data_IF_842947557637
#
_entry.id   IF_842947557637
#
_cell.length_a   1.000
_cell.length_b   1.000
_cell.length_c   1.000
_cell.angle_alpha   90.00
_cell.angle_beta   90.00
_cell.angle_gamma   90.00
#
_symmetry.space_group_name_H-M   'P 1'
#
loop_
_entity.id
_entity.type
_entity.pdbx_description
1 polymer ?
#
# COMPACT_ATOMS: atom_id res chain seq x y z
N UNK A 1 -7.12 6.67 -5.64
CA UNK A 1 -5.84 7.60 -4.90
C UNK A 1 -6.52 7.34 -3.29
N UNK A 2 -6.92 8.59 -2.85
CA UNK A 2 -7.49 9.01 -1.14
C UNK A 2 -7.49 7.48 -0.04
N UNK A 3 -8.35 6.01 -0.70
CA UNK A 3 -8.64 5.13 -0.25
C UNK A 3 -6.89 4.82 0.47
N UNK A 4 -6.07 4.61 -0.40
CA UNK A 4 -4.82 3.96 -0.69
C UNK A 4 -4.05 4.53 0.36
N UNK A 5 -4.32 6.26 0.71
CA UNK A 5 -3.77 7.07 1.38
C UNK A 5 -3.78 6.83 3.00
N UNK A 6 -5.78 6.38 3.27
CA UNK A 6 -5.71 6.53 4.36
C UNK A 6 -5.61 5.15 5.11
N UNK A 7 -5.56 4.20 4.01
CA UNK A 7 -5.06 2.87 4.63
C UNK A 7 -3.67 2.15 4.65
N UNK A 8 -2.73 2.52 3.62
CA UNK A 8 -1.45 2.21 3.60
C UNK A 8 -0.34 2.62 4.46
N UNK A 9 -0.57 3.80 5.41
CA UNK A 9 -0.01 3.85 6.37
C UNK A 9 0.19 2.63 7.73
N UNK A 10 -1.32 2.25 7.44
CA UNK A 10 -1.21 0.87 8.88
C UNK A 10 -0.47 -0.33 8.19
N UNK A 11 -0.95 -0.19 6.53
CA UNK A 11 -0.60 -1.79 6.46
C UNK A 11 1.47 -1.55 6.09
N UNK A 12 1.88 -0.50 6.01
CA UNK A 12 3.31 -0.37 5.89
C UNK A 12 4.12 -0.12 7.33
N UNK A 13 3.42 -0.35 8.14
CA UNK A 13 4.23 -0.30 9.66
C UNK A 13 5.46 -1.12 9.97
N UNK A 14 5.56 -2.42 9.41
CA UNK A 14 6.75 -3.44 9.59
C UNK A 14 7.55 -2.77 8.24
N UNK A 15 7.01 -2.54 7.37
CA UNK A 15 8.21 -1.81 6.62
C UNK A 15 9.13 -0.68 7.76
N UNK A 16 8.14 0.24 7.67
CA UNK A 16 9.11 1.51 8.44
C UNK A 16 9.70 0.54 9.98
N UNK A 17 8.84 -0.43 10.59
CA UNK A 17 10.62 -0.85 11.94
C UNK A 17 11.06 -1.84 10.74
N UNK A 18 11.35 -2.29 9.90
CA UNK A 18 12.78 -2.75 9.18
C UNK A 18 13.45 -1.99 9.03
N UNK A 19 13.31 -0.95 8.34
CA UNK A 19 14.19 0.10 7.79
C UNK A 19 14.62 1.28 9.30
N UNK A 20 13.92 0.76 9.99
CA UNK A 20 14.06 1.54 11.94
C UNK A 20 15.52 0.94 12.09
N UNK A 21 15.23 -0.68 12.33
CA UNK A 21 16.16 -1.70 12.77
C UNK A 21 17.54 -1.69 11.52
N UNK A 22 17.28 -1.45 10.74
CA UNK A 22 18.89 -1.33 10.12
C UNK A 22 19.31 -0.18 9.96
N UNK A 23 19.18 0.86 10.71
CA UNK A 23 19.61 1.79 11.20
C UNK A 23 19.91 2.20 12.94
N UNK A 24 19.74 0.64 13.12
CA UNK A 24 20.51 0.64 14.71
C UNK A 24 19.45 0.30 15.41
N UNK A 25 18.05 0.85 15.23
CA UNK A 25 17.43 0.31 15.79
C UNK A 25 17.14 -0.69 17.13
N UNK A 26 16.25 -0.70 18.43
CA UNK A 26 16.08 -2.00 18.35
C UNK A 26 14.59 -2.46 18.15
N UNK A 27 14.55 -3.86 17.58
CA UNK A 27 13.04 -4.11 17.52
C UNK A 27 11.80 -3.96 18.14
N UNK A 28 11.97 -4.49 18.96
CA UNK A 28 11.43 -4.90 20.30
C UNK A 28 10.61 -3.24 20.95
N UNK A 29 11.49 -2.59 20.83
CA UNK A 29 11.17 -0.81 21.15
C UNK A 29 10.23 -0.01 20.40
N UNK A 30 10.75 -0.40 18.96
CA UNK A 30 10.30 0.47 17.85
C UNK A 30 9.03 -0.37 17.58
N UNK A 31 9.08 -1.59 17.51
CA UNK A 31 7.28 -2.65 17.48
C UNK A 31 6.20 -2.07 18.58
N UNK A 32 6.67 -1.60 20.31
CA UNK A 32 5.73 -0.93 20.69
C UNK A 32 5.05 0.14 20.54
N UNK A 33 6.49 1.38 19.97
CA UNK A 33 6.42 2.79 19.75
C UNK A 33 5.37 2.68 18.24
N UNK A 34 5.63 1.93 17.58
CA UNK A 34 5.02 1.82 15.95
C UNK A 34 3.14 1.39 16.69
N UNK A 35 2.89 -0.12 17.51
CA UNK A 35 2.32 -0.14 17.82
C UNK A 35 0.96 1.09 19.04
N UNK A 36 1.44 1.44 19.44
CA UNK A 36 0.79 2.67 19.86
C UNK A 36 0.29 3.86 19.16
N UNK A 37 1.29 4.11 18.45
CA UNK A 37 1.11 5.44 17.87
C UNK A 37 -0.41 5.08 16.50
N UNK A 38 0.20 3.89 15.74
CA UNK A 38 -1.04 2.97 15.37
C UNK A 38 -2.58 3.19 16.05
N UNK A 39 -2.47 2.56 17.57
CA UNK A 39 -3.77 2.66 18.25
C UNK A 39 -4.64 4.09 18.10
N UNK A 40 -3.54 5.14 18.39
CA UNK A 40 -3.94 6.12 18.85
C UNK A 40 -4.27 7.00 17.11
N UNK A 41 -4.07 6.24 16.44
CA UNK A 41 -4.53 7.03 14.56
C UNK A 41 -5.96 6.09 14.32
N UNK A 42 -5.69 5.06 14.86
CA UNK A 42 -7.04 4.10 14.68
C UNK A 42 -7.86 4.57 15.31
N UNK A 43 -7.61 5.57 16.58
CA UNK A 43 -8.98 5.71 17.69
C UNK A 43 -9.13 6.85 16.89
N UNK A 44 -8.38 7.71 16.18
CA UNK A 44 -9.02 9.15 15.56
C UNK A 44 -9.77 9.18 14.27
N UNK A 45 -9.73 8.02 13.52
CA UNK A 45 -10.04 7.32 12.52
C UNK A 45 -12.16 6.86 13.11
N UNK A 46 -11.76 5.60 14.13
CA UNK A 46 -13.10 4.91 14.36
C UNK A 46 -14.05 5.76 15.22
N UNK A 47 -13.51 6.56 16.04
CA UNK A 47 -14.52 7.35 17.23
C UNK A 47 -14.41 8.40 16.56
N UNK A 48 -13.98 9.58 15.94
CA UNK A 48 -13.87 10.70 15.69
C UNK A 48 -13.95 11.25 14.15
N UNK A 49 -13.97 10.21 13.32
CA UNK A 49 -14.44 10.37 11.53
C UNK A 49 -13.24 11.18 11.56
N UNK A 50 -12.26 11.56 11.87
CA UNK A 50 -10.62 12.02 11.17
C UNK A 50 -10.12 11.38 10.43
N UNK A 51 -9.15 11.61 9.61
CA UNK A 51 -8.13 11.01 8.80
C UNK A 51 -7.25 10.70 9.40
N UNK A 52 -6.57 9.67 9.24
CA UNK A 52 -5.58 9.19 9.40
C UNK A 52 -4.42 9.82 9.82
N UNK A 53 -3.29 10.20 10.55
CA UNK A 53 -3.00 11.03 11.10
C UNK A 53 -1.07 10.05 11.94
N UNK A 54 -1.47 8.67 11.01
CA UNK A 54 -0.32 7.99 11.84
C UNK A 54 0.87 8.37 11.34
N UNK A 55 1.29 8.72 10.31
CA UNK A 55 2.38 9.17 9.53
C UNK A 55 3.18 10.13 10.08
N UNK A 56 1.96 11.04 10.16
CA UNK A 56 2.86 12.51 11.21
C UNK A 56 3.05 12.27 12.93
N UNK A 57 2.60 11.33 13.36
CA UNK A 57 2.74 10.54 14.41
C UNK A 57 4.35 10.25 14.60
N UNK A 58 4.62 8.94 13.60
CA UNK A 58 5.95 8.56 13.14
C UNK A 58 6.68 9.62 12.94
N UNK A 59 6.55 10.23 11.86
CA UNK A 59 7.83 11.96 11.98
C UNK A 59 7.87 12.22 13.12
N UNK A 60 7.26 12.51 14.33
CA UNK A 60 7.40 13.47 15.53
C UNK A 60 7.76 12.19 16.37
N UNK A 61 7.97 10.97 16.20
CA UNK A 61 8.05 10.51 17.62
C UNK A 61 10.35 10.10 17.07
N UNK A 62 10.67 10.60 18.83
CA UNK A 62 12.15 10.41 18.99
C UNK A 62 12.69 9.09 18.58
N UNK A 63 11.68 8.17 18.83
CA UNK A 63 12.54 7.12 18.75
C UNK A 63 12.29 6.17 17.38
N UNK A 64 11.83 7.12 16.61
CA UNK A 64 11.77 6.51 14.68
C UNK A 64 12.54 7.46 14.18
N UNK A 65 14.50 7.37 13.83
CA UNK A 65 15.51 7.75 12.96
C UNK A 65 15.31 8.35 12.14
N UNK A 66 13.83 7.54 11.26
CA UNK A 66 14.27 8.11 9.75
C UNK A 66 13.73 9.35 9.49
N UNK A 67 14.02 10.20 8.14
CA UNK A 67 13.40 10.83 8.09
C UNK A 67 12.22 11.22 7.28
N UNK A 68 11.59 12.28 7.35
CA UNK A 68 10.31 12.40 6.80
C UNK A 68 10.66 12.07 5.26
N UNK A 69 11.09 11.97 4.41
CA UNK A 69 11.42 11.32 3.01
C UNK A 69 11.97 10.09 2.73
N UNK A 70 12.51 10.05 3.99
CA UNK A 70 12.37 8.08 4.00
C UNK A 70 11.43 7.44 3.86
N UNK A 71 10.50 8.09 5.29
CA UNK A 71 9.15 7.19 5.29
C UNK A 71 8.53 7.29 4.55
N UNK A 72 8.58 9.06 3.62
CA UNK A 72 7.46 8.91 2.15
C UNK A 72 8.11 7.73 1.15
N UNK A 73 9.37 7.68 1.04
CA UNK A 73 9.70 7.00 0.06
C UNK A 73 9.28 5.19 0.43
N UNK A 74 9.43 4.85 2.16
CA UNK A 74 8.96 3.35 2.32
C UNK A 74 7.73 3.04 2.16
N UNK A 75 6.79 4.51 2.16
CA UNK A 75 5.24 4.13 1.74
C UNK A 75 4.67 4.25 0.55
N UNK A 76 5.85 4.32 -0.74
CA UNK A 76 5.36 4.48 -1.97
C UNK A 76 4.47 3.23 -2.33
N UNK A 77 3.12 3.75 -2.79
CA UNK A 77 2.23 2.32 -3.20
C UNK A 77 2.50 1.03 -3.97
N UNK A 78 3.78 1.96 -5.14
CA UNK A 78 3.95 1.06 -5.97
C UNK A 78 4.71 0.09 -5.18
N UNK A 79 5.26 -0.15 -4.43
CA UNK A 79 5.62 -0.87 -3.34
C UNK A 79 5.23 -2.13 -3.13
N UNK A 80 3.81 -1.98 -2.72
CA UNK A 80 2.90 -2.04 -1.99
C UNK A 80 1.77 -3.67 -3.14
N UNK A 81 2.27 -3.17 -4.40
CA UNK A 81 1.52 -4.02 -5.38
C UNK A 81 2.15 -5.92 -5.75
N UNK A 82 3.19 -6.13 -5.22
CA UNK A 82 3.79 -7.26 -5.12
C UNK A 82 4.34 -7.60 -6.83
N UNK A 83 3.73 -8.70 -7.53
CA UNK A 83 3.83 -8.68 -8.95
C UNK A 83 2.42 -8.68 -9.51
N UNK A 84 1.57 -7.56 -9.39
CA UNK A 84 0.61 -7.61 -9.77
C UNK A 84 0.50 -7.69 -11.44
N UNK A 85 1.37 -6.28 -11.42
CA UNK A 85 1.17 -6.05 -12.92
C UNK A 85 2.17 -7.45 -13.94
N UNK A 86 2.87 -8.03 -13.29
CA UNK A 86 3.74 -9.25 -14.15
C UNK A 86 2.49 -10.48 -14.25
N UNK A 87 1.80 -10.44 -13.32
CA UNK A 87 0.85 -11.31 -13.45
C UNK A 87 -0.70 -10.91 -14.16
N UNK A 88 -0.52 -9.75 -14.50
CA UNK A 88 -1.76 -9.54 -15.43
C UNK A 88 -0.97 -9.87 -16.70
N UNK A 89 0.20 -9.08 -16.90
CA UNK A 89 0.90 -9.47 -18.14
C UNK A 89 0.94 -11.14 -18.53
N UNK A 90 1.45 -11.84 -17.43
CA UNK A 90 1.67 -13.48 -17.99
C UNK A 90 0.37 -14.00 -18.34
N UNK A 91 -0.52 -13.83 -17.56
CA UNK A 91 -2.01 -13.65 -17.89
C UNK A 91 -2.67 -13.88 -19.21
N UNK A 92 -2.47 -12.38 -19.42
CA UNK A 92 -2.92 -11.65 -20.83
C UNK A 92 -2.28 -12.59 -22.12
N UNK A 93 -0.96 -12.54 -21.85
CA UNK A 93 0.16 -13.64 -23.08
C UNK A 93 -0.31 -15.01 -23.04
N UNK A 94 -0.47 -15.63 -21.68
CA UNK A 94 -0.33 -17.47 -21.94
C UNK A 94 -2.15 -17.54 -22.27
N UNK A 95 -2.68 -16.65 -21.71
CA UNK A 95 -4.03 -17.45 -21.54
C UNK A 95 -5.07 -16.57 -22.23
N UNK A 96 -5.04 -15.45 -22.95
CA UNK A 96 -6.19 -14.86 -23.09
C UNK A 96 -5.98 -14.55 -24.65
N UNK A 97 -4.43 -13.94 -24.87
CA UNK A 97 -4.23 -14.17 -26.42
C UNK A 97 -4.53 -15.05 -27.32
N UNK A 98 -3.84 -16.56 -26.54
CA UNK A 98 -4.60 -17.64 -27.52
C UNK A 98 -6.03 -17.52 -27.98
N UNK A 99 -6.78 -17.23 -26.99
CA UNK A 99 -8.33 -17.18 -27.14
C UNK A 99 -8.48 -16.37 -28.27
N UNK A 100 -8.38 -15.45 -28.06
CA UNK A 100 -8.35 -14.22 -29.21
C UNK A 100 -8.08 -14.71 -30.41
N UNK A 101 -7.05 -15.07 -30.59
CA UNK A 101 -6.35 -15.35 -32.09
C UNK A 101 -7.53 -16.93 -32.52
N UNK A 102 -8.05 -17.51 -31.65
CA UNK A 102 -8.45 -18.71 -31.91
C UNK A 102 -10.24 -18.00 -32.48
N UNK A 103 -10.44 -17.17 -32.21
CA UNK A 103 -11.47 -16.10 -32.29
C UNK A 103 -11.54 -15.20 -33.05
N UNK A 104 -10.27 -14.94 -33.78
CA UNK A 104 -10.33 -13.33 -34.40
C UNK A 104 -11.35 -13.26 -34.93
N UNK A 105 -12.19 -13.76 -35.71
CA UNK A 105 -13.19 -13.62 -36.69
C UNK A 105 -14.67 -12.58 -36.42
N UNK A 106 -14.78 -13.14 -34.81
CA UNK A 106 -15.74 -12.44 -33.98
C UNK A 106 -15.43 -11.44 -33.02
N UNK A 107 -14.36 -10.88 -33.41
CA UNK A 107 -13.49 -9.69 -32.30
C UNK A 107 -14.37 -8.53 -32.81
N UNK A 108 -14.45 -6.82 -32.36
CA UNK A 108 -14.97 -5.66 -32.83
C UNK A 108 -16.56 -6.17 -33.12
N UNK A 109 -17.43 -6.89 -32.70
CA UNK A 109 -18.42 -6.68 -32.88
C UNK A 109 -18.87 -5.39 -32.21
N UNK A 110 -19.74 -4.50 -33.02
CA UNK A 110 -20.41 -3.43 -32.24
C UNK A 110 -22.07 -4.28 -31.39
N UNK A 111 -22.23 -4.27 -30.16
CA UNK A 111 -23.42 -4.29 -29.27
C UNK A 111 -24.22 -3.26 -28.62
N UNK A 112 -25.15 -2.42 -29.71
CA UNK A 112 -25.94 -1.59 -29.26
C UNK A 112 -27.26 -2.51 -28.11
N UNK A 113 -27.30 -1.81 -27.25
CA UNK A 113 -27.89 -2.06 -25.96
C UNK A 113 -29.14 -1.42 -25.73
N UNK A 114 -30.45 -1.84 -26.47
CA UNK A 114 -31.64 -1.06 -26.29
C UNK A 114 -32.07 -1.45 -24.77
N UNK A 115 -32.13 0.09 -24.03
CA UNK A 115 -32.16 0.12 -22.44
C UNK A 115 -34.04 0.95 -22.95
#
# INVERSE_FOLDING_TARGET
QKHIEEELPFMATENIIMESVKQGGDRQDLHEEIRILSMEAAEQVKKHGKKNDLIDRVIKSDKIKLTEEEIYSIIDPKKFIGRSAQQVEEFIYDKIEPILQKNKNILGIDIDLKV
#
